data_IF_260531314319
#
_entry.id   IF_260531314319
#
_cell.length_a   1.000
_cell.length_b   1.000
_cell.length_c   1.000
_cell.angle_alpha   90.00
_cell.angle_beta   90.00
_cell.angle_gamma   90.00
#
_symmetry.space_group_name_H-M   'P 1'
#
loop_
_entity.id
_entity.type
_entity.pdbx_description
1 polymer ?
#
# COMPACT_ATOMS: atom_id res chain seq x y z
N UNK A 1 -20.33 -6.39 -13.88
CA UNK A 1 -20.09 -6.87 -12.18
C UNK A 1 -20.07 -5.44 -11.65
N UNK A 2 -20.72 -4.80 -10.73
CA UNK A 2 -20.10 -3.31 -10.55
C UNK A 2 -18.61 -3.90 -9.44
N UNK A 3 -17.57 -3.37 -9.51
CA UNK A 3 -16.55 -3.45 -8.28
C UNK A 3 -16.83 -3.71 -7.29
N UNK A 4 -17.89 -2.65 -6.19
CA UNK A 4 -18.60 -2.61 -4.90
C UNK A 4 -18.63 -3.59 -4.66
N UNK A 5 -19.61 -4.62 -5.45
CA UNK A 5 -20.32 -5.91 -5.57
C UNK A 5 -19.25 -7.28 -5.50
N UNK A 6 -18.33 -7.20 -6.17
CA UNK A 6 -16.87 -7.98 -6.29
C UNK A 6 -16.35 -7.72 -4.91
N UNK A 7 -15.89 -6.68 -4.81
CA UNK A 7 -15.17 -6.24 -3.16
C UNK A 7 -16.39 -6.99 -1.79
N UNK A 8 -17.25 -6.62 -1.93
CA UNK A 8 -17.87 -7.75 -1.05
C UNK A 8 -18.02 -8.79 -0.83
N UNK A 9 -18.08 -9.53 -2.62
CA UNK A 9 -17.92 -11.14 -2.50
C UNK A 9 -16.71 -11.57 -2.16
N UNK A 10 -15.87 -10.59 -2.44
CA UNK A 10 -14.25 -11.54 -2.14
C UNK A 10 -13.90 -11.30 -0.73
N UNK A 11 -14.10 -10.20 -0.37
CA UNK A 11 -13.95 -10.09 1.29
C UNK A 11 -15.00 -10.92 2.23
N UNK A 12 -16.09 -11.43 1.84
CA UNK A 12 -16.85 -11.90 2.35
C UNK A 12 -16.16 -13.84 2.05
N UNK A 13 -15.71 -13.82 1.33
CA UNK A 13 -14.92 -15.28 1.22
C UNK A 13 -14.01 -15.23 2.06
N UNK A 14 -13.09 -14.20 2.50
CA UNK A 14 -12.38 -13.95 3.51
C UNK A 14 -12.65 -14.35 5.08
N UNK A 15 -14.29 -13.78 5.32
CA UNK A 15 -14.92 -13.91 6.50
C UNK A 15 -15.21 -15.12 6.57
N UNK A 16 -16.05 -16.43 5.53
CA UNK A 16 -15.96 -17.13 5.60
C UNK A 16 -15.00 -18.57 5.95
N UNK A 17 -13.34 -17.89 5.27
CA UNK A 17 -12.40 -18.98 5.84
C UNK A 17 -12.17 -18.67 6.77
N UNK A 18 -11.53 -17.33 7.47
CA UNK A 18 -11.67 -17.16 8.93
C UNK A 18 -12.21 -17.80 9.85
N UNK A 19 -13.81 -17.66 9.76
CA UNK A 19 -14.83 -18.26 10.51
C UNK A 19 -14.67 -19.58 10.64
N UNK A 20 -14.05 -20.48 9.68
CA UNK A 20 -13.68 -21.67 9.14
C UNK A 20 -12.74 -22.20 10.56
N UNK A 21 -11.62 -21.79 10.14
CA UNK A 21 -10.74 -21.93 11.29
C UNK A 21 -10.68 -21.39 12.72
N UNK A 22 -11.99 -20.28 13.09
CA UNK A 22 -12.12 -20.62 14.13
C UNK A 22 -13.11 -21.47 15.03
N UNK A 23 -13.92 -21.50 13.69
CA UNK A 23 -14.49 -22.94 14.71
C UNK A 23 -13.77 -24.18 14.72
N UNK A 24 -12.50 -24.51 14.18
CA UNK A 24 -11.48 -25.42 14.39
C UNK A 24 -10.58 -25.04 15.60
N UNK A 25 -10.47 -23.95 15.96
CA UNK A 25 -9.46 -23.63 16.83
C UNK A 25 -8.04 -23.06 16.74
N UNK A 26 -8.11 -23.09 15.11
CA UNK A 26 -6.84 -23.38 14.55
C UNK A 26 -6.31 -21.38 14.43
N UNK A 27 -4.70 -21.84 14.34
CA UNK A 27 -4.00 -20.12 14.25
C UNK A 27 -3.96 -19.89 12.85
N UNK A 28 -4.21 -18.72 12.42
CA UNK A 28 -4.32 -18.22 10.97
C UNK A 28 -3.29 -17.69 10.86
N UNK A 29 -2.96 -17.63 9.68
CA UNK A 29 -1.59 -16.62 8.87
C UNK A 29 -3.14 -15.21 8.20
N UNK A 30 -2.50 -14.57 9.19
CA UNK A 30 -4.25 -13.37 8.40
C UNK A 30 -2.86 -12.24 7.49
N UNK A 31 -2.00 -12.43 7.45
CA UNK A 31 -1.28 -11.75 6.79
C UNK A 31 -1.34 -11.84 5.18
N UNK A 32 -1.27 -13.73 5.04
CA UNK A 32 -1.15 -14.79 3.95
C UNK A 32 -2.39 -14.44 3.25
N UNK A 33 -3.95 -14.76 4.26
CA UNK A 33 -5.61 -14.51 3.75
C UNK A 33 -5.66 -12.89 3.00
N UNK A 34 -5.12 -12.11 3.57
CA UNK A 34 -5.29 -10.38 3.46
C UNK A 34 -4.20 -10.63 2.27
N UNK A 35 -3.16 -10.80 1.94
CA UNK A 35 -2.85 -10.84 0.39
C UNK A 35 -3.56 -11.42 -1.17
N UNK A 36 -3.77 -12.72 -0.54
CA UNK A 36 -4.66 -13.77 -1.13
C UNK A 36 -5.95 -12.93 -1.37
N UNK A 37 -6.76 -12.12 -0.59
CA UNK A 37 -7.57 -11.43 -1.15
C UNK A 37 -7.34 -10.15 -1.83
N UNK A 38 -6.84 -9.28 -1.60
CA UNK A 38 -6.32 -7.86 -2.36
C UNK A 38 -5.82 -8.86 -3.53
N UNK A 39 -4.81 -9.64 -3.53
CA UNK A 39 -4.24 -10.06 -5.33
C UNK A 39 -5.96 -10.56 -6.10
N UNK A 40 -6.61 -11.39 -5.71
CA UNK A 40 -8.20 -11.94 -6.49
C UNK A 40 -8.53 -10.49 -6.52
N UNK A 41 -9.20 -9.65 -5.64
CA UNK A 41 -9.14 -8.31 -5.76
C UNK A 41 -9.27 -7.40 -7.15
N UNK A 42 -7.59 -7.43 -7.22
CA UNK A 42 -6.37 -6.76 -8.00
C UNK A 42 -6.43 -7.28 -9.61
N UNK A 43 -6.46 -8.66 -9.39
CA UNK A 43 -6.55 -9.55 -11.06
C UNK A 43 -7.87 -9.64 -11.34
N UNK A 44 -9.16 -9.40 -10.75
CA UNK A 44 -10.39 -9.07 -10.94
C UNK A 44 -10.83 -7.97 -11.36
N UNK A 45 -10.24 -6.76 -11.10
CA UNK A 45 -10.40 -5.71 -11.64
C UNK A 45 -9.36 -5.16 -12.87
N UNK A 46 -8.21 -5.44 -12.98
CA UNK A 46 -7.36 -5.53 -14.07
C UNK A 46 -7.94 -6.21 -15.50
N UNK A 47 -7.98 -7.55 -15.07
CA UNK A 47 -8.46 -8.57 -16.05
C UNK A 47 -9.80 -9.22 -16.32
N UNK A 48 -10.89 -8.70 -15.39
CA UNK A 48 -12.21 -8.92 -15.57
C UNK A 48 -11.96 -10.54 -15.17
N UNK A 49 -11.36 -11.46 -14.53
CA UNK A 49 -11.03 -12.72 -14.26
C UNK A 49 -10.58 -13.05 -12.65
N UNK A 50 -11.59 -14.41 -12.50
CA UNK A 50 -11.00 -14.81 -10.61
C UNK A 50 -9.34 -15.52 -11.20
N UNK A 51 -8.32 -14.86 -10.12
CA UNK A 51 -6.93 -15.73 -9.86
C UNK A 51 -6.75 -16.87 -9.83
N UNK A 52 -7.36 -17.74 -10.74
CA UNK A 52 -7.37 -19.41 -11.12
C UNK A 52 -6.52 -19.68 -12.31
N UNK A 53 -6.11 -18.57 -12.96
CA UNK A 53 -4.96 -18.51 -14.29
C UNK A 53 -3.81 -18.12 -13.90
N UNK A 54 -2.70 -19.25 -13.93
CA UNK A 54 -1.33 -18.58 -13.35
C UNK A 54 -0.87 -17.61 -14.47
N UNK A 55 -1.46 -17.32 -16.09
CA UNK A 55 -0.95 -16.47 -16.44
C UNK A 55 -0.84 -15.07 -16.32
N UNK A 56 -0.85 -14.58 -15.51
CA UNK A 56 -1.08 -13.17 -15.14
C UNK A 56 -0.29 -12.98 -14.03
N UNK A 57 1.18 -13.04 -13.79
CA UNK A 57 1.92 -12.99 -12.78
C UNK A 57 2.34 -11.57 -11.96
N UNK A 58 1.03 -10.97 -11.76
CA UNK A 58 0.55 -9.28 -11.41
C UNK A 58 1.60 -9.34 -10.07
N UNK A 59 1.99 -9.99 -9.05
CA UNK A 59 3.07 -10.04 -7.87
C UNK A 59 4.39 -10.12 -8.75
N UNK A 60 4.64 -10.94 -9.75
CA UNK A 60 6.05 -10.74 -10.30
C UNK A 60 6.39 -9.49 -11.32
N UNK A 61 5.49 -8.57 -12.04
CA UNK A 61 5.14 -7.64 -12.36
C UNK A 61 5.50 -6.27 -11.65
N UNK A 62 4.88 -6.40 -10.84
CA UNK A 62 4.63 -5.31 -9.46
C UNK A 62 6.24 -5.11 -8.88
N UNK A 63 6.45 -6.38 -8.76
CA UNK A 63 8.24 -6.59 -7.99
C UNK A 63 9.29 -6.68 -9.00
N UNK A 64 8.92 -6.59 -10.40
CA UNK A 64 9.84 -6.22 -11.52
C UNK A 64 9.48 -4.77 -12.00
N UNK A 65 8.39 -4.06 -11.33
CA UNK A 65 8.46 -2.75 -11.62
C UNK A 65 8.87 -1.97 -10.43
N UNK A 66 8.80 -1.98 -9.15
CA UNK A 66 9.54 -2.20 -8.33
C UNK A 66 11.23 -1.95 -8.34
N UNK A 67 11.86 -3.13 -8.60
CA UNK A 67 12.81 -3.46 -8.93
C UNK A 67 13.51 -2.40 -10.01
N UNK A 68 12.52 -1.93 -11.33
CA UNK A 68 13.51 -1.37 -12.07
C UNK A 68 13.10 0.21 -11.47
N UNK A 69 12.52 0.23 -10.63
CA UNK A 69 12.38 1.76 -10.18
C UNK A 69 13.41 2.01 -9.09
N UNK A 70 13.73 0.87 -8.01
CA UNK A 70 15.14 0.91 -7.46
C UNK A 70 16.14 0.56 -8.11
N UNK A 71 16.20 -0.02 -9.13
CA UNK A 71 17.41 -0.06 -10.24
C UNK A 71 18.59 1.18 -9.90
N UNK A 72 19.84 0.78 -9.58
CA UNK A 72 20.77 1.51 -10.28
C UNK A 72 21.17 1.84 -11.20
N UNK A 73 21.09 2.76 -12.01
CA UNK A 73 21.06 2.97 -13.84
C UNK A 73 22.67 3.35 -13.84
N UNK A 74 23.42 2.31 -14.20
CA UNK A 74 24.89 3.25 -15.08
C UNK A 74 25.10 4.17 -15.85
N UNK A 75 23.76 4.62 -16.34
CA UNK A 75 23.61 6.16 -17.47
C UNK A 75 23.76 7.10 -16.30
N UNK A 76 22.92 7.08 -14.92
CA UNK A 76 22.59 8.41 -14.22
C UNK A 76 24.28 8.45 -13.89
N UNK A 77 25.13 7.59 -13.30
CA UNK A 77 26.73 7.31 -13.78
C UNK A 77 27.20 8.18 -14.42
N UNK A 78 27.16 7.82 -15.89
CA UNK A 78 27.75 7.53 -17.01
C UNK A 78 26.83 8.35 -17.94
N UNK A 79 26.64 9.26 -18.28
CA UNK A 79 25.21 9.85 -18.78
C UNK A 79 25.52 9.83 -20.66
N UNK A 80 27.43 9.12 -20.88
CA UNK A 80 27.27 9.36 -22.54
C UNK A 80 27.52 7.87 -22.79
N UNK A 81 27.14 6.76 -21.57
CA UNK A 81 26.73 5.51 -22.01
C UNK A 81 24.94 4.83 -21.93
N UNK A 82 24.33 6.27 -21.67
CA UNK A 82 22.78 5.97 -21.63
C UNK A 82 22.25 5.61 -23.10
N UNK A 83 22.59 6.13 -24.00
CA UNK A 83 22.33 5.19 -25.54
C UNK A 83 22.14 3.76 -25.69
N UNK A 84 23.31 3.06 -25.08
CA UNK A 84 23.37 1.54 -24.89
C UNK A 84 22.34 0.74 -24.33
N UNK A 85 21.99 1.43 -23.42
CA UNK A 85 20.83 0.56 -22.42
C UNK A 85 21.17 -0.58 -21.88
N UNK A 86 22.86 -0.53 -21.52
CA UNK A 86 23.58 -1.79 -21.03
C UNK A 86 22.62 -2.67 -19.95
N UNK A 87 22.06 -2.18 -19.02
CA UNK A 87 20.98 -2.71 -18.23
C UNK A 87 19.98 -3.21 -18.49
N UNK A 88 19.79 -2.80 -19.98
CA UNK A 88 18.16 -3.10 -20.40
C UNK A 88 17.08 -2.47 -19.43
N UNK A 89 17.46 -1.36 -18.45
CA UNK A 89 16.23 -0.75 -17.71
C UNK A 89 15.21 -0.28 -18.47
N UNK A 90 15.59 0.55 -19.67
CA UNK A 90 15.06 1.43 -20.20
C UNK A 90 13.82 0.60 -21.06
N UNK A 91 14.13 -0.30 -21.78
CA UNK A 91 13.10 -1.33 -22.33
C UNK A 91 12.54 -2.25 -21.59
N UNK A 92 12.52 -2.31 -20.80
CA UNK A 92 12.04 -3.13 -19.21
C UNK A 92 11.23 -2.33 -18.89
N UNK A 93 11.09 -0.94 -18.71
CA UNK A 93 10.22 -0.11 -18.39
C UNK A 93 9.15 0.28 -19.08
N UNK A 94 9.86 0.27 -20.29
CA UNK A 94 8.59 0.26 -21.57
C UNK A 94 7.66 -0.51 -21.15
N UNK A 95 8.07 -1.83 -21.98
CA UNK A 95 7.23 -2.99 -21.51
C UNK A 95 6.37 -2.94 -20.25
N UNK A 96 6.77 -2.96 -18.95
CA UNK A 96 6.03 -2.61 -17.82
C UNK A 96 5.19 -1.82 -17.92
N UNK A 97 5.67 -0.12 -18.30
CA UNK A 97 4.65 1.08 -18.49
C UNK A 97 3.12 0.72 -19.32
N UNK A 98 3.37 0.32 -20.60
CA UNK A 98 2.05 -0.23 -21.24
C UNK A 98 1.61 -1.35 -20.14
N UNK A 99 1.63 -2.20 -19.59
CA UNK A 99 0.75 -2.78 -18.64
C UNK A 99 0.06 -1.96 -17.58
N UNK A 100 0.75 -0.80 -16.66
CA UNK A 100 0.20 0.20 -16.07
C UNK A 100 -0.82 1.06 -17.06
N UNK A 101 -0.31 1.17 -17.59
CA UNK A 101 -1.08 2.56 -18.81
C UNK A 101 -2.98 1.09 -18.59
N UNK A 102 -2.89 0.26 -18.46
CA UNK A 102 -3.79 -0.74 -18.87
C UNK A 102 -4.91 -0.65 -17.82
N UNK A 103 -4.07 -1.06 -16.51
CA UNK A 103 -4.58 -1.03 -15.18
C UNK A 103 -5.13 0.56 -14.63
N UNK A 104 -4.18 1.67 -15.15
CA UNK A 104 -5.12 2.80 -14.99
C UNK A 104 -6.20 3.49 -15.62
N UNK A 105 -6.24 2.60 -17.09
CA UNK A 105 -7.86 3.28 -17.80
C UNK A 105 -8.59 2.50 -16.62
N UNK A 106 -8.61 1.03 -16.06
CA UNK A 106 -9.41 0.48 -15.06
C UNK A 106 -10.06 1.36 -14.01
N UNK A 107 -8.55 1.62 -13.58
CA UNK A 107 -8.95 2.78 -11.88
C UNK A 107 -9.31 3.90 -12.35
N UNK A 108 -9.38 4.42 -13.16
CA UNK A 108 -10.18 5.79 -14.09
C UNK A 108 -11.42 5.91 -14.24
N UNK A 109 -12.00 4.03 -14.65
CA UNK A 109 -13.38 3.94 -14.87
C UNK A 109 -13.83 3.84 -13.47
N UNK A 110 -13.49 3.85 -12.73
CA UNK A 110 -14.00 3.61 -11.05
C UNK A 110 -13.87 4.85 -10.41
N UNK A 111 -13.62 6.11 -11.09
CA UNK A 111 -13.86 7.41 -10.83
C UNK A 111 -15.06 8.15 -10.72
N UNK A 112 -16.08 7.67 -10.20
CA UNK A 112 -17.46 8.32 -9.62
C UNK A 112 -17.89 7.80 -8.74
N UNK A 113 -18.47 8.68 -7.39
CA UNK A 113 -18.82 8.18 -6.32
C UNK A 113 -17.85 7.37 -5.28
N UNK A 114 -17.15 8.26 -4.40
CA UNK A 114 -17.51 7.82 -2.91
C UNK A 114 -16.92 9.07 -2.27
N UNK A 115 -17.52 10.32 -1.96
CA UNK A 115 -17.19 11.26 -1.21
C UNK A 115 -18.01 11.09 0.76
N UNK A 116 -17.06 10.15 1.42
CA UNK A 116 -17.27 10.71 2.39
C UNK A 116 -16.32 10.78 3.52
N UNK A 117 -16.00 12.23 4.02
CA UNK A 117 -14.83 11.76 4.92
C UNK A 117 -15.55 12.11 6.57
N UNK A 118 -15.28 10.62 7.19
CA UNK A 118 -15.31 10.42 8.11
C UNK A 118 -13.95 9.37 8.89
N UNK A 119 -13.58 10.26 9.54
CA UNK A 119 -12.42 9.82 10.63
C UNK A 119 -11.59 8.78 10.49
N UNK A 120 -10.94 8.59 9.31
CA UNK A 120 -9.96 7.67 9.08
C UNK A 120 -8.15 7.99 9.52
N UNK A 121 -8.51 8.32 10.79
CA UNK A 121 -7.35 8.25 11.85
C UNK A 121 -6.44 7.45 12.20
N UNK A 122 -6.97 6.09 12.52
CA UNK A 122 -6.18 4.98 12.34
C UNK A 122 -5.65 4.53 11.49
N UNK A 123 -6.33 4.91 10.02
CA UNK A 123 -5.53 4.63 8.53
C UNK A 123 -4.43 5.46 8.98
N UNK A 124 -4.69 6.38 8.51
CA UNK A 124 -3.61 7.84 8.61
C UNK A 124 -2.98 7.80 9.91
N UNK A 125 -2.37 7.15 10.84
CA UNK A 125 -1.42 6.67 11.74
C UNK A 125 -0.99 5.91 11.38
N UNK A 126 -1.09 4.89 10.60
CA UNK A 126 -0.28 3.31 10.43
C UNK A 126 0.10 3.77 8.98
N UNK A 127 -0.14 4.49 8.07
CA UNK A 127 0.27 5.24 7.08
C UNK A 127 1.66 6.39 7.43
N UNK A 128 1.24 6.84 8.24
CA UNK A 128 2.76 7.65 8.63
C UNK A 128 3.52 6.96 9.15
N UNK A 129 3.41 5.85 10.11
CA UNK A 129 4.25 5.57 10.86
C UNK A 129 5.19 4.12 9.95
N UNK A 130 4.11 3.01 8.95
CA UNK A 130 4.56 2.35 8.03
C UNK A 130 4.13 2.65 6.73
N UNK A 131 4.53 3.63 6.42
CA UNK A 131 4.13 3.89 4.57
C UNK A 131 5.08 3.15 3.86
N UNK A 132 3.87 2.52 3.36
CA UNK A 132 4.29 1.31 2.13
C UNK A 132 5.34 1.59 0.92
N UNK A 133 5.38 3.06 0.95
CA UNK A 133 6.54 3.54 -0.15
C UNK A 133 7.54 4.78 0.44
N UNK A 134 7.77 4.43 1.24
CA UNK A 134 8.54 5.22 2.15
C UNK A 134 9.68 6.08 1.52
N UNK A 135 9.91 6.08 0.19
CA UNK A 135 11.03 6.74 -0.65
C UNK A 135 10.06 7.27 -1.43
N UNK A 136 8.72 7.00 -1.84
CA UNK A 136 7.68 7.23 -3.09
C UNK A 136 8.30 7.02 -4.30
N UNK A 137 7.43 7.01 -4.99
CA UNK A 137 8.58 7.17 -6.71
C UNK A 137 9.19 8.10 -6.91
N UNK A 138 10.28 8.01 -7.32
CA UNK A 138 11.06 8.88 -7.53
C UNK A 138 10.86 9.83 -8.96
N UNK A 139 11.24 11.53 -8.18
CA UNK A 139 10.83 12.27 -9.97
C UNK A 139 12.54 12.76 -10.26
N UNK A 140 12.37 13.20 -11.63
CA UNK A 140 13.30 13.75 -12.64
C UNK A 140 13.29 14.78 -12.63
N UNK A 141 14.63 16.16 -12.30
CA UNK A 141 14.44 17.33 -12.70
C UNK A 141 14.49 17.83 -13.97
N UNK A 142 13.52 18.39 -14.39
CA UNK A 142 13.04 18.56 -15.89
C UNK A 142 14.24 19.74 -16.23
N UNK A 143 14.78 20.33 -15.87
CA UNK A 143 15.57 21.39 -15.73
C UNK A 143 17.22 21.86 -14.63
N UNK A 144 17.79 22.62 -14.96
CA UNK A 144 18.38 23.16 -13.59
C UNK A 144 17.77 24.22 -13.02
N UNK A 145 18.35 23.70 -11.30
CA UNK A 145 16.96 24.85 -10.38
C UNK A 145 17.66 24.40 -9.07
N UNK A 146 17.13 25.54 -8.05
CA UNK A 146 17.42 25.81 -7.00
C UNK A 146 16.17 24.64 -6.08
N UNK A 147 16.24 24.33 -5.08
CA UNK A 147 15.62 24.30 -3.97
C UNK A 147 16.08 24.47 -3.37
N UNK A 148 15.23 25.70 -1.99
CA UNK A 148 16.15 26.51 -1.22
C UNK A 148 17.02 27.14 -1.55
N UNK A 149 18.61 26.95 -1.16
CA UNK A 149 19.35 27.54 -1.13
C UNK A 149 20.75 26.28 -1.89
N UNK A 150 20.17 25.36 -2.67
CA UNK A 150 21.03 24.33 -3.08
C UNK A 150 20.12 23.93 -4.70
N UNK A 151 21.39 24.26 -5.47
CA UNK A 151 21.13 23.87 -6.88
C UNK A 151 21.57 22.56 -7.45
N UNK A 152 20.05 22.37 -8.23
CA UNK A 152 20.00 21.23 -8.34
C UNK A 152 20.06 20.76 -9.95
N UNK A 153 20.93 20.22 -10.67
CA UNK A 153 21.45 20.15 -12.24
C UNK A 153 19.95 19.14 -12.68
N UNK A 154 19.91 19.99 -14.15
CA UNK A 154 18.69 18.75 -14.75
C UNK A 154 19.01 17.52 -15.13
N UNK A 155 18.27 16.51 -14.69
CA UNK A 155 18.21 15.08 -14.65
C UNK A 155 18.52 14.66 -13.32
N UNK A 156 19.13 15.34 -12.59
CA UNK A 156 18.74 14.69 -11.17
C UNK A 156 17.59 14.08 -10.25
N UNK A 157 17.64 12.94 -9.79
CA UNK A 157 16.63 12.51 -9.05
C UNK A 157 16.63 12.82 -7.78
N UNK A 158 15.24 12.75 -7.80
CA UNK A 158 14.32 13.37 -6.73
C UNK A 158 13.76 12.46 -5.73
N UNK A 159 14.32 12.17 -4.21
CA UNK A 159 13.82 11.16 -3.85
C UNK A 159 12.80 11.93 -1.87
N UNK A 160 11.50 11.69 -1.93
CA UNK A 160 10.70 12.53 -1.01
C UNK A 160 10.38 11.10 0.16
N UNK A 161 11.35 11.73 1.08
CA UNK A 161 11.36 10.61 1.98
C UNK A 161 10.21 10.34 2.90
N UNK A 162 9.56 10.10 2.63
CA UNK A 162 7.84 10.30 3.32
C UNK A 162 7.77 9.55 4.95
N UNK A 163 8.86 8.32 4.94
CA UNK A 163 8.97 7.78 6.34
C UNK A 163 9.54 9.08 7.07
N UNK A 164 10.79 9.44 6.69
CA UNK A 164 11.47 10.50 7.50
C UNK A 164 10.25 11.66 7.84
N UNK A 165 9.57 11.78 6.89
CA UNK A 165 8.59 13.31 7.72
C UNK A 165 7.55 12.56 8.22
N UNK A 166 6.98 11.45 8.13
CA UNK A 166 6.57 10.30 9.07
C UNK A 166 7.01 10.22 10.48
N UNK A 167 8.18 10.30 10.80
CA UNK A 167 8.66 10.01 11.79
C UNK A 167 9.26 11.41 12.56
N UNK A 168 8.96 12.41 12.07
CA UNK A 168 10.14 13.70 12.60
C UNK A 168 9.31 13.94 13.88
N UNK A 169 10.02 14.45 14.79
CA UNK A 169 9.47 15.08 16.26
C UNK A 169 9.01 16.44 16.17
N UNK A 170 9.35 17.25 14.97
CA UNK A 170 9.21 18.14 14.99
C UNK A 170 7.91 18.90 14.08
N UNK A 171 7.50 17.61 13.68
CA UNK A 171 6.06 17.52 12.83
C UNK A 171 4.62 16.78 13.59
N UNK A 172 5.64 15.91 14.29
CA UNK A 172 4.81 15.20 14.90
C UNK A 172 4.52 15.29 16.51
N UNK A 173 5.12 16.00 17.61
CA UNK A 173 5.85 15.66 18.16
C UNK A 173 6.32 14.53 19.09
N UNK A 174 6.97 14.71 20.21
CA UNK A 174 7.87 13.62 20.58
C UNK A 174 6.97 12.18 20.93
N UNK A 175 6.14 12.06 20.94
CA UNK A 175 5.27 10.76 21.09
C UNK A 175 5.33 10.16 19.65
N UNK A 176 6.22 10.87 18.47
CA UNK A 176 6.19 10.60 17.06
C UNK A 176 6.01 8.67 16.70
N UNK A 177 6.88 8.36 17.85
CA UNK A 177 6.97 6.45 17.59
C UNK A 177 5.61 5.95 17.95
N UNK A 178 4.68 6.39 19.16
CA UNK A 178 3.52 5.61 19.31
C UNK A 178 2.73 5.79 18.47
N UNK A 179 2.18 4.70 17.90
CA UNK A 179 0.75 4.54 17.07
C UNK A 179 -0.25 4.95 18.28
N UNK A 180 -0.91 6.30 17.38
CA UNK A 180 -1.84 7.32 18.29
C UNK A 180 -2.67 7.97 17.20
N UNK A 181 -3.77 7.23 16.65
CA UNK A 181 -4.22 7.72 15.88
C UNK A 181 -5.09 9.08 16.31
N UNK A 182 -5.70 9.61 17.57
CA UNK A 182 -6.29 10.85 17.90
C UNK A 182 -5.53 11.89 17.34
N UNK A 183 -4.22 11.81 17.39
CA UNK A 183 -3.79 13.04 16.92
C UNK A 183 -4.12 13.49 15.07
N UNK A 184 -5.23 12.70 14.92
CA UNK A 184 -5.85 13.04 13.47
C UNK A 184 -7.09 13.44 13.89
N UNK A 185 -8.08 13.58 15.10
CA UNK A 185 -9.69 13.70 15.22
C UNK A 185 -9.58 15.41 15.06
N UNK A 186 -8.62 15.99 15.17
CA UNK A 186 -8.45 17.37 15.85
C UNK A 186 -7.90 18.24 14.26
N UNK A 187 -6.98 17.53 13.60
CA UNK A 187 -5.85 18.18 12.68
C UNK A 187 -6.57 17.71 11.08
N UNK A 188 -6.82 18.90 10.73
CA UNK A 188 -7.53 18.88 9.06
C UNK A 188 -6.55 18.01 8.18
N UNK A 189 -5.76 16.82 8.40
CA UNK A 189 -4.96 16.35 7.61
C UNK A 189 -5.34 15.40 6.61
N UNK A 190 -5.39 15.27 5.85
CA UNK A 190 -5.78 13.85 4.81
C UNK A 190 -4.62 13.01 4.10
N UNK A 191 -5.45 12.18 3.05
CA UNK A 191 -4.14 11.25 2.61
C UNK A 191 -4.27 12.17 0.92
N UNK A 192 -4.89 13.07 0.53
CA UNK A 192 -4.90 13.53 -1.35
C UNK A 192 -3.55 14.51 -1.15
N UNK A 193 -2.50 14.30 -0.44
CA UNK A 193 -1.17 14.89 -1.02
C UNK A 193 -1.81 16.41 -0.50
N UNK A 194 -2.59 17.01 -0.17
CA UNK A 194 -2.42 18.61 0.25
C UNK A 194 -1.32 18.74 0.98
N UNK A 195 -1.81 18.05 2.38
CA UNK A 195 -0.67 17.66 3.48
C UNK A 195 0.58 17.10 3.68
N UNK A 196 1.56 18.05 3.17
CA UNK A 196 2.66 17.42 3.21
C UNK A 196 3.56 17.04 4.49
N UNK A 197 2.77 16.70 5.68
CA UNK A 197 3.41 16.06 6.87
C UNK A 197 2.70 14.37 6.34
N UNK A 198 1.92 14.40 5.76
CA UNK A 198 1.48 13.02 5.23
C UNK A 198 1.11 13.14 4.24
N UNK A 199 2.49 11.91 3.37
CA UNK A 199 2.32 11.65 2.10
C UNK A 199 2.42 10.41 1.16
N UNK A 200 2.02 9.26 1.98
CA UNK A 200 1.68 7.81 1.82
C UNK A 200 1.42 7.27 0.33
N UNK A 201 0.86 8.94 -0.22
CA UNK A 201 0.51 8.13 -1.90
C UNK A 201 0.88 9.08 -2.99
N UNK A 202 2.17 10.18 -2.13
CA UNK A 202 2.41 11.34 -2.60
C UNK A 202 1.93 12.41 -3.03
N UNK A 203 2.30 13.02 -3.64
CA UNK A 203 1.27 14.59 -4.64
C UNK A 203 1.56 15.18 -5.66
N UNK A 204 0.28 15.88 -6.30
CA UNK A 204 0.40 16.71 -7.73
C UNK A 204 -0.14 15.79 -8.50
N UNK A 205 0.82 15.86 -9.78
CA UNK A 205 0.56 15.12 -10.84
C UNK A 205 0.40 13.59 -10.93
N UNK A 206 1.18 13.34 -10.20
CA UNK A 206 1.88 11.72 -10.28
C UNK A 206 1.56 10.83 -8.72
N UNK A 207 0.47 11.37 -8.03
CA UNK A 207 -0.15 10.93 -6.82
C UNK A 207 -0.18 9.43 -7.39
N UNK A 208 -0.85 8.82 -6.67
CA UNK A 208 -1.05 7.13 -6.62
C UNK A 208 -2.81 7.21 -7.17
N UNK A 209 -2.82 6.64 -8.45
CA UNK A 209 -3.83 6.48 -8.70
C UNK A 209 -5.03 6.15 -8.73
N UNK A 210 -4.25 4.88 -7.70
CA UNK A 210 -5.01 3.69 -6.81
C UNK A 210 -5.17 4.23 -5.63
N UNK A 211 -4.92 5.20 -4.96
CA UNK A 211 -5.52 5.59 -3.76
C UNK A 211 -7.13 5.52 -3.03
N UNK A 212 -7.84 5.70 -4.26
CA UNK A 212 -9.48 5.40 -3.71
C UNK A 212 -9.50 3.84 -2.99
N UNK A 213 -9.42 3.09 -4.49
CA UNK A 213 -9.16 1.65 -4.28
C UNK A 213 -8.50 1.32 -3.82
N UNK A 214 -7.49 1.35 -3.44
CA UNK A 214 -6.86 1.03 -1.90
C UNK A 214 -7.22 0.78 -0.70
N UNK A 215 -7.82 2.24 -0.40
CA UNK A 215 -8.15 2.92 1.13
C UNK A 215 -9.50 2.07 0.70
N UNK A 216 -10.27 2.07 -0.39
CA UNK A 216 -11.98 1.29 0.17
C UNK A 216 -11.24 -0.15 0.55
N UNK A 217 -10.43 -0.67 -0.48
CA UNK A 217 -10.43 -2.11 0.39
C UNK A 217 -9.53 -2.31 1.32
N UNK A 218 -8.61 -1.65 2.29
CA UNK A 218 -8.31 -1.75 3.66
C UNK A 218 -9.40 -1.74 4.65
N UNK A 219 -10.06 -0.70 4.22
CA UNK A 219 -11.73 -0.41 5.30
C UNK A 219 -12.43 -1.44 4.84
N UNK A 220 -12.96 -1.78 3.90
CA UNK A 220 -13.74 -3.01 3.80
C UNK A 220 -13.15 -4.11 5.13
N UNK A 221 -11.63 -4.79 4.45
CA UNK A 221 -10.99 -5.80 5.21
C UNK A 221 -10.74 -5.37 6.82
N UNK A 222 -10.51 -3.93 6.79
CA UNK A 222 -10.49 -4.26 8.27
C UNK A 222 -11.70 -4.11 9.34
N UNK A 223 -12.77 -3.06 8.77
CA UNK A 223 -14.24 -3.47 9.22
C UNK A 223 -14.69 -4.86 9.50
N UNK A 224 -14.47 -5.75 8.54
CA UNK A 224 -14.82 -7.23 8.13
C UNK A 224 -13.78 -8.08 9.66
N UNK A 225 -12.91 -8.00 9.47
CA UNK A 225 -11.70 -8.61 10.41
C UNK A 225 -12.28 -8.24 12.18
N UNK A 226 -12.57 -6.64 12.47
CA UNK A 226 -12.43 -6.44 13.79
C UNK A 226 -14.22 -6.55 13.88
N UNK A 227 -15.28 -6.69 12.77
CA UNK A 227 -16.63 -6.99 13.49
C UNK A 227 -16.60 -7.87 13.51
N UNK A 228 -16.46 -9.13 13.17
CA UNK A 228 -16.85 -10.51 13.09
C UNK A 228 -15.96 -11.28 13.75
N UNK A 229 -14.55 -10.75 14.55
CA UNK A 229 -13.52 -11.50 15.46
C UNK A 229 -13.25 -10.67 16.11
N UNK A 230 -13.07 -11.58 17.35
CA UNK A 230 -12.29 -11.24 18.21
C UNK A 230 -10.87 -11.75 18.15
N UNK A 231 -9.68 -11.62 18.10
CA UNK A 231 -8.32 -11.89 17.76
C UNK A 231 -7.77 -12.27 19.33
N UNK A 232 -6.49 -12.95 19.17
CA UNK A 232 -5.40 -13.76 20.28
C UNK A 232 -4.59 -13.77 19.49
N UNK A 233 -3.57 -13.61 20.22
CA UNK A 233 -1.83 -13.66 20.40
C UNK A 233 -1.82 -15.48 20.54
N UNK A 234 -1.23 -16.62 19.04
CA UNK A 234 -0.80 -17.91 19.88
C UNK A 234 0.03 -18.20 21.01
N UNK A 235 0.26 -19.49 21.32
CA UNK A 235 1.18 -19.69 22.17
C UNK A 235 1.48 -18.77 23.65
N UNK A 236 0.56 -18.18 23.83
CA UNK A 236 0.34 -16.98 25.34
C UNK A 236 1.34 -15.74 24.89
N UNK A 237 1.60 -15.46 23.82
CA UNK A 237 2.61 -14.33 23.53
C UNK A 237 1.89 -12.93 23.57
N UNK A 238 2.48 -11.71 24.24
CA UNK A 238 2.12 -10.72 24.44
C UNK A 238 2.04 -9.95 23.73
N UNK A 239 1.47 -8.73 23.09
CA UNK A 239 1.32 -7.62 22.09
C UNK A 239 3.01 -6.89 21.69
N UNK A 240 3.53 -6.93 22.82
CA UNK A 240 4.76 -6.45 22.51
C UNK A 240 5.91 -7.57 22.09
N UNK A 241 5.63 -8.81 21.88
CA UNK A 241 6.03 -10.29 21.48
C UNK A 241 5.78 -9.70 19.77
N UNK A 242 5.27 -9.39 19.53
CA UNK A 242 4.89 -8.69 18.18
C UNK A 242 5.84 -8.26 16.98
N UNK A 243 6.23 -9.06 16.45
CA UNK A 243 7.30 -8.61 15.70
C UNK A 243 7.08 -7.69 14.04
N UNK A 244 7.29 -6.81 14.78
CA UNK A 244 7.15 -5.81 13.36
C UNK A 244 8.23 -5.46 12.28
N UNK A 245 9.33 -6.16 12.85
CA UNK A 245 10.32 -5.74 11.83
C UNK A 245 9.91 -5.65 10.39
N UNK A 246 10.31 -5.00 9.32
CA UNK A 246 9.63 -4.93 8.25
C UNK A 246 11.19 -5.04 7.04
N UNK A 247 10.99 -5.81 5.87
CA UNK A 247 11.70 -5.63 4.99
C UNK A 247 11.36 -4.61 4.05
N UNK A 248 12.77 -3.65 3.98
CA UNK A 248 12.83 -2.72 3.58
C UNK A 248 13.19 -2.74 1.98
N UNK A 249 12.36 -2.09 0.83
CA UNK A 249 12.63 -2.29 -0.53
C UNK A 249 11.58 -0.87 -1.34
N UNK A 250 11.43 -0.73 -2.62
CA UNK A 250 10.48 -0.02 -3.11
C UNK A 250 9.03 0.13 -2.23
N UNK A 251 8.68 -1.00 -1.70
CA UNK A 251 7.65 -1.36 -1.10
C UNK A 251 8.15 -1.82 0.31
N UNK A 252 7.84 -1.58 1.32
CA UNK A 252 7.76 -1.81 2.45
C UNK A 252 6.74 -2.83 2.75
N UNK A 253 6.94 -4.32 3.44
CA UNK A 253 6.28 -5.18 4.23
C UNK A 253 6.87 -5.52 5.46
N UNK A 254 5.89 -6.10 6.24
CA UNK A 254 6.15 -6.81 7.21
C UNK A 254 7.06 -7.89 7.24
N UNK A 255 7.85 -8.66 7.56
CA UNK A 255 9.44 -9.25 7.55
C UNK A 255 8.70 -10.75 7.40
N UNK A 256 7.87 -10.59 8.81
CA UNK A 256 7.11 -11.87 9.30
C UNK A 256 5.46 -11.78 9.14
N UNK A 257 4.79 -12.71 8.88
CA UNK A 257 3.59 -12.97 8.95
C UNK A 257 2.22 -12.82 9.68
N UNK A 258 1.71 -12.41 9.89
CA UNK A 258 1.31 -11.89 11.82
C UNK A 258 -0.10 -13.14 11.80
N UNK A 259 0.38 -13.97 12.67
CA UNK A 259 -0.19 -15.19 13.01
C UNK A 259 -1.24 -14.91 13.98
N UNK A 260 -2.36 -15.41 14.00
CA UNK A 260 -3.56 -14.63 15.25
C UNK A 260 -4.43 -16.31 15.13
N UNK A 261 -5.23 -15.91 16.34
CA UNK A 261 -6.28 -17.48 16.54
C UNK A 261 -7.68 -16.01 16.86
N UNK A 262 -8.77 -16.41 15.78
CA UNK A 262 -9.57 -15.59 15.76
C UNK A 262 -10.89 -16.46 16.16
N UNK A 263 -11.53 -16.10 17.00
CA UNK A 263 -12.97 -16.03 17.91
C UNK A 263 -14.27 -15.58 17.23
N UNK A 264 -14.89 -15.67 16.40
CA UNK A 264 -16.20 -15.66 15.86
C UNK A 264 -17.28 -15.09 16.70
N UNK A 265 -17.50 -13.76 16.52
CA UNK A 265 -18.23 -12.75 17.25
C UNK A 265 -19.47 -12.97 17.12
N UNK A 266 -19.95 -13.40 16.25
CA UNK A 266 -21.23 -12.83 15.53
C UNK A 266 -22.61 -14.25 15.43
N UNK A 267 -21.83 -15.02 16.29
CA UNK A 267 -22.96 -16.60 16.80
C UNK A 267 -24.42 -15.88 17.65
N UNK A 268 -25.34 -16.38 16.64
CA UNK A 268 -26.50 -15.92 17.13
C UNK A 268 -27.34 -14.04 16.53
N UNK A 269 -26.30 -13.53 15.95
CA UNK A 269 -27.06 -12.31 15.49
C UNK A 269 -27.84 -13.04 13.70
N UNK A 270 -28.69 -13.03 13.81
CA UNK A 270 -29.89 -12.93 12.58
C UNK A 270 -29.44 -12.25 11.90
N UNK A 271 -29.25 -11.65 10.49
CA UNK A 271 -29.16 -10.33 9.91
C UNK A 271 -30.55 -9.88 9.42
#
# INVERSE_FOLDING_TARGET
MSFAKLRKEVVGCLVESVKKSAVDGEVVDLSGKISEVVEDIATTMIFGKKSRDDRYNLKGLAQELLSLAGAFNLADCVPFLGVLDLQGLRKRMKKASNFVDQVLENIISEHQKDTNPQHQDFVNESFRLHPIAPLLVPRECIEDTIIEEHWIPKKSRVMVNAWAIGHDPNVWSENVEEFYPERFIERNIDLKGHDFELLPFGSGRRMCPGMQSGLTIVRLVLAQILHCFDWELPSGMQPKDIDMAEIFGLSVARANHLLLKPTYRLIGKTT
#
